data_IF_752528559886
#
_entry.id   IF_752528559886
#
_cell.length_a   1.000
_cell.length_b   1.000
_cell.length_c   1.000
_cell.angle_alpha   90.00
_cell.angle_beta   90.00
_cell.angle_gamma   90.00
#
_symmetry.space_group_name_H-M   'P 1'
#
loop_
_entity.id
_entity.type
_entity.pdbx_description
1 polymer ?
#
# COMPACT_ATOMS: atom_id res chain seq x y z
N UNK A 1 1.07 -4.10 -40.20
CA UNK A 1 1.16 -5.13 -39.36
C UNK A 1 2.77 -4.90 -38.35
N UNK A 2 2.36 -5.81 -37.05
CA UNK A 2 3.51 -5.35 -36.16
C UNK A 2 4.52 -6.67 -36.63
N UNK A 3 5.66 -6.41 -37.35
CA UNK A 3 6.43 -7.10 -37.62
C UNK A 3 7.78 -7.54 -36.50
N UNK A 4 8.01 -6.30 -35.65
CA UNK A 4 9.05 -6.40 -35.03
C UNK A 4 8.32 -6.01 -33.56
N UNK A 5 8.70 -6.37 -32.05
CA UNK A 5 8.68 -5.52 -30.92
C UNK A 5 10.41 -5.77 -30.45
N UNK A 6 10.78 -4.11 -30.34
CA UNK A 6 11.61 -4.03 -29.59
C UNK A 6 11.89 -3.14 -28.23
N UNK A 7 12.95 -3.15 -27.73
CA UNK A 7 12.96 -2.54 -26.50
C UNK A 7 14.26 -1.64 -26.16
N UNK A 8 14.21 -0.49 -25.82
CA UNK A 8 14.52 0.56 -25.25
C UNK A 8 15.31 1.28 -24.00
N UNK A 9 16.03 1.44 -24.24
CA UNK A 9 16.85 2.23 -22.56
C UNK A 9 16.85 1.26 -21.29
N UNK A 10 16.63 -0.04 -21.59
CA UNK A 10 16.89 -1.11 -20.74
C UNK A 10 18.21 -1.30 -19.97
N UNK A 11 19.27 -0.53 -19.56
CA UNK A 11 20.55 -0.64 -19.50
C UNK A 11 20.77 -1.87 -18.75
N UNK A 12 20.31 -1.87 -17.62
CA UNK A 12 20.39 -3.15 -16.27
C UNK A 12 19.27 -4.25 -16.42
N UNK A 13 18.14 -3.38 -16.85
CA UNK A 13 16.94 -4.65 -16.77
C UNK A 13 17.27 -5.60 -17.59
N UNK A 14 17.17 -6.90 -17.42
CA UNK A 14 16.86 -7.85 -18.49
C UNK A 14 15.75 -7.59 -19.72
N UNK A 15 16.32 -7.98 -20.42
CA UNK A 15 15.07 -7.55 -21.62
C UNK A 15 13.70 -8.86 -21.38
N UNK A 16 13.88 -9.78 -20.98
CA UNK A 16 12.77 -10.97 -20.75
C UNK A 16 12.27 -10.22 -19.35
N UNK A 17 12.67 -9.42 -18.59
CA UNK A 17 11.52 -8.99 -17.95
C UNK A 17 10.53 -8.47 -18.34
N UNK A 18 10.53 -7.09 -19.26
CA UNK A 18 9.84 -6.63 -19.71
C UNK A 18 9.18 -6.84 -21.00
N UNK A 19 9.63 -7.60 -21.68
CA UNK A 19 9.09 -8.70 -22.66
C UNK A 19 7.79 -9.75 -22.28
N UNK A 20 8.22 -9.92 -21.14
CA UNK A 20 6.59 -10.95 -20.49
C UNK A 20 5.54 -10.19 -19.97
N UNK A 21 5.56 -9.07 -20.45
CA UNK A 21 4.83 -8.12 -20.06
C UNK A 21 4.07 -7.55 -21.21
N UNK A 22 4.12 -7.79 -22.18
CA UNK A 22 3.92 -7.43 -23.86
C UNK A 22 2.92 -8.48 -24.14
N UNK A 23 1.90 -8.32 -24.32
CA UNK A 23 0.82 -9.07 -25.10
C UNK A 23 0.48 -8.94 -26.34
N UNK A 24 1.15 -8.18 -26.68
CA UNK A 24 0.61 -7.53 -27.97
C UNK A 24 0.97 -8.60 -29.18
N UNK A 25 0.32 -9.52 -30.31
CA UNK A 25 1.02 -10.25 -30.94
C UNK A 25 2.03 -10.10 -32.17
N UNK A 26 3.10 -10.82 -32.40
CA UNK A 26 3.70 -10.43 -33.37
C UNK A 26 2.91 -11.01 -34.73
N UNK A 27 3.18 -10.45 -35.82
CA UNK A 27 2.74 -10.45 -36.99
C UNK A 27 0.88 -9.93 -36.98
N UNK A 28 0.46 -9.52 -35.98
CA UNK A 28 -0.84 -9.27 -35.72
C UNK A 28 -1.23 -7.76 -36.57
N UNK A 29 -2.25 -7.18 -36.79
CA UNK A 29 -2.32 -6.08 -36.43
C UNK A 29 -2.52 -5.24 -35.88
N UNK A 30 -1.97 -3.56 -35.87
CA UNK A 30 -1.50 -2.50 -34.73
C UNK A 30 -2.82 -2.01 -34.02
N UNK A 31 -2.96 -2.91 -33.01
CA UNK A 31 -3.83 -2.23 -31.71
C UNK A 31 -3.54 -1.82 -30.62
N UNK A 32 -3.91 -0.07 -30.85
CA UNK A 32 -3.20 0.37 -29.87
C UNK A 32 -4.11 0.26 -28.46
N UNK A 33 -5.01 -0.41 -28.22
CA UNK A 33 -5.50 -0.69 -27.06
C UNK A 33 -4.97 -1.29 -26.30
N UNK A 34 -4.27 -2.78 -26.94
CA UNK A 34 -3.36 -3.43 -26.26
C UNK A 34 -1.95 -2.98 -26.00
N UNK A 35 -1.64 -2.26 -26.43
CA UNK A 35 -0.29 -1.23 -26.51
C UNK A 35 -0.48 -0.61 -25.65
N UNK A 36 -1.38 -0.11 -25.02
CA UNK A 36 -1.41 1.45 -24.27
C UNK A 36 -1.81 -0.05 -22.92
N UNK A 37 -2.50 -1.18 -22.89
CA UNK A 37 -2.34 -2.13 -22.04
C UNK A 37 -1.06 -2.74 -21.43
N UNK A 38 -0.42 -2.86 -22.22
CA UNK A 38 1.20 -3.29 -22.48
C UNK A 38 2.02 -2.40 -22.00
N UNK A 39 2.00 -1.16 -22.04
CA UNK A 39 2.24 0.16 -21.70
C UNK A 39 2.45 0.62 -19.92
N UNK A 40 1.02 0.21 -19.79
CA UNK A 40 0.88 0.08 -18.42
C UNK A 40 1.29 -1.28 -17.73
N UNK A 41 1.12 -2.40 -17.69
CA UNK A 41 1.72 -3.48 -17.42
C UNK A 41 3.26 -3.42 -17.12
N UNK A 42 4.35 -2.24 -17.82
CA UNK A 42 5.65 -2.31 -18.28
C UNK A 42 5.42 -1.18 -17.15
N UNK A 43 4.67 -0.29 -16.68
CA UNK A 43 5.02 1.12 -15.90
C UNK A 43 4.46 0.28 -14.47
N UNK A 44 3.70 -1.14 -14.09
CA UNK A 44 3.64 -1.41 -12.98
C UNK A 44 4.26 -2.00 -12.87
N UNK A 45 5.53 -2.67 -13.50
CA UNK A 45 6.89 -3.11 -12.81
C UNK A 45 7.65 -1.76 -11.67
N UNK A 46 7.25 -0.93 -11.87
CA UNK A 46 7.63 0.27 -10.88
C UNK A 46 9.15 0.09 -10.58
N UNK A 47 9.76 -0.10 -12.21
CA UNK A 47 11.35 -0.22 -12.09
C UNK A 47 11.96 1.14 -12.73
N UNK A 48 10.98 1.69 -13.62
CA UNK A 48 10.76 2.53 -14.70
C UNK A 48 10.39 4.14 -14.18
N UNK A 49 10.85 5.20 -14.59
CA UNK A 49 10.54 6.47 -14.42
C UNK A 49 9.55 7.17 -15.49
N UNK A 50 9.15 6.24 -16.79
CA UNK A 50 9.00 6.68 -17.65
C UNK A 50 8.71 5.56 -18.61
N UNK A 51 7.83 5.06 -19.15
CA UNK A 51 7.43 4.19 -20.26
C UNK A 51 6.61 4.86 -21.45
N UNK A 52 7.31 4.61 -22.55
CA UNK A 52 6.43 5.06 -23.45
C UNK A 52 6.50 4.15 -24.91
N UNK A 53 5.61 4.49 -25.85
CA UNK A 53 5.96 3.62 -27.05
C UNK A 53 5.74 4.44 -28.11
N UNK A 54 6.24 3.75 -29.58
CA UNK A 54 6.23 4.10 -30.85
C UNK A 54 6.23 3.25 -31.81
N UNK A 55 5.61 3.61 -32.93
CA UNK A 55 5.89 3.22 -34.10
C UNK A 55 6.52 3.45 -35.08
N UNK A 56 7.45 2.49 -36.08
CA UNK A 56 8.81 2.71 -37.46
C UNK A 56 7.78 1.92 -38.35
N UNK A 57 7.72 2.68 -39.47
CA UNK A 57 7.65 1.80 -40.63
C UNK A 57 8.75 0.78 -41.16
N UNK A 58 8.84 0.15 -41.42
CA UNK A 58 10.30 -0.79 -41.61
C UNK A 58 10.17 -1.57 -43.19
N UNK A 59 8.82 -1.71 -44.01
CA UNK A 59 8.34 -2.09 -44.86
C UNK A 59 7.33 -1.45 -45.39
N UNK A 60 6.88 -1.92 -46.32
CA UNK A 60 5.02 -1.61 -46.84
C UNK A 60 3.97 -2.41 -46.10
N UNK A 61 3.62 -1.48 -45.67
CA UNK A 61 2.32 -2.02 -44.87
C UNK A 61 2.70 -2.92 -43.34
N UNK A 62 4.04 -3.36 -42.81
CA UNK A 62 4.79 -3.58 -41.98
C UNK A 62 5.53 -2.07 -40.80
N UNK A 63 5.34 -2.10 -39.34
CA UNK A 63 5.49 -1.52 -38.41
C UNK A 63 6.41 -2.55 -37.71
N UNK A 64 7.34 -1.50 -37.06
CA UNK A 64 8.25 -1.93 -36.08
C UNK A 64 7.51 -1.52 -34.67
N UNK A 65 6.89 -2.14 -33.63
CA UNK A 65 6.27 -1.35 -31.88
C UNK A 65 7.84 -1.29 -30.88
N UNK A 66 7.97 -0.62 -30.68
CA UNK A 66 8.97 0.27 -29.87
C UNK A 66 8.44 0.77 -28.88
N UNK A 67 9.03 -0.24 -27.72
CA UNK A 67 8.67 0.01 -25.82
C UNK A 67 10.28 1.09 -25.67
N UNK A 68 10.22 2.36 -25.01
CA UNK A 68 11.11 2.89 -24.91
C UNK A 68 10.78 3.22 -23.18
N UNK A 69 11.57 2.81 -22.04
CA UNK A 69 11.67 2.76 -20.85
C UNK A 69 13.06 3.47 -20.43
N UNK A 70 12.40 4.66 -19.02
CA UNK A 70 13.54 4.89 -17.89
C UNK A 70 13.82 4.40 -17.01
N UNK A 71 14.92 3.43 -16.55
CA UNK A 71 15.28 3.45 -15.19
C UNK A 71 15.45 4.22 -14.10
N UNK A 72 15.00 3.52 -12.92
CA UNK A 72 14.82 4.70 -11.93
C UNK A 72 16.32 4.06 -11.07
N UNK A 73 16.35 5.01 -10.23
CA UNK A 73 17.73 4.54 -9.50
C UNK A 73 17.35 3.71 -8.81
N UNK A 74 18.49 2.50 -9.18
CA UNK A 74 18.18 1.69 -8.33
C UNK A 74 18.77 1.26 -7.01
N UNK A 75 19.49 1.63 -5.84
CA UNK A 75 20.31 1.99 -4.85
C UNK A 75 19.66 2.62 -4.08
N UNK A 76 19.22 3.03 -3.14
CA UNK A 76 18.61 4.37 -2.38
C UNK A 76 18.85 3.83 -1.13
N UNK A 77 20.21 4.47 -0.48
CA UNK A 77 20.55 4.53 0.23
C UNK A 77 20.45 5.54 1.21
N UNK A 78 19.42 5.93 2.22
CA UNK A 78 18.50 7.14 2.39
C UNK A 78 18.76 7.10 3.60
N UNK A 79 18.47 8.25 4.54
CA UNK A 79 18.32 8.60 5.85
C UNK A 79 17.24 9.69 6.23
N UNK A 80 16.38 9.59 6.81
CA UNK A 80 15.37 10.27 6.90
C UNK A 80 14.67 10.60 7.92
N UNK A 81 14.11 11.42 8.52
CA UNK A 81 12.61 11.32 9.34
C UNK A 81 11.49 10.99 9.22
N UNK A 82 10.62 9.90 10.00
CA UNK A 82 9.43 9.63 10.24
C UNK A 82 8.90 10.15 11.40
N UNK A 83 7.71 9.80 10.91
CA UNK A 83 6.40 10.56 11.68
C UNK A 83 5.40 9.74 11.66
N UNK A 84 5.06 9.51 13.04
CA UNK A 84 3.81 8.53 13.58
C UNK A 84 2.93 9.29 13.95
N UNK A 85 2.20 9.51 13.17
CA UNK A 85 0.94 10.21 14.01
C UNK A 85 0.43 9.28 15.15
N UNK A 86 0.55 8.15 15.84
CA UNK A 86 0.64 7.30 17.38
C UNK A 86 1.81 7.74 18.02
N UNK A 87 3.11 7.99 17.67
CA UNK A 87 4.17 7.45 18.19
C UNK A 87 4.66 8.72 18.39
N UNK A 88 4.79 9.71 17.40
CA UNK A 88 5.85 10.63 17.53
C UNK A 88 6.68 11.03 16.25
N UNK A 89 8.15 10.79 16.28
CA UNK A 89 9.17 11.25 15.43
C UNK A 89 10.33 9.93 15.91
N UNK A 90 10.59 9.24 14.97
CA UNK A 90 11.96 8.71 14.36
C UNK A 90 12.61 8.88 13.42
N UNK A 91 14.00 8.46 13.28
CA UNK A 91 14.86 8.79 11.84
C UNK A 91 15.12 7.04 11.76
N UNK A 92 14.73 7.11 10.29
CA UNK A 92 15.24 5.91 9.37
C UNK A 92 16.77 6.16 8.70
N UNK A 93 17.22 4.75 8.97
CA UNK A 93 18.06 4.83 7.96
C UNK A 93 17.88 3.44 6.59
N UNK A 94 17.64 3.90 5.92
CA UNK A 94 17.52 2.58 4.74
C UNK A 94 18.05 2.39 3.70
N UNK A 95 18.66 1.13 3.13
CA UNK A 95 18.93 0.81 2.19
C UNK A 95 17.96 -0.07 0.71
N UNK A 96 17.16 0.28 0.06
CA UNK A 96 16.26 -0.48 -0.54
C UNK A 96 17.48 -0.71 -2.26
N UNK A 97 17.23 -1.79 -2.73
CA UNK A 97 18.41 -2.38 -3.95
C UNK A 97 16.90 -2.82 -5.03
N UNK A 98 16.48 -2.13 -5.41
CA UNK A 98 15.14 -2.00 -6.62
C UNK A 98 15.57 -2.81 -8.11
N UNK A 99 15.04 -3.52 -8.38
CA UNK A 99 15.49 -3.89 -9.64
C UNK A 99 16.75 -4.98 -9.48
N UNK A 100 17.43 -5.31 -8.32
CA UNK A 100 18.22 -6.20 -7.73
C UNK A 100 18.29 -7.41 -9.43
N UNK A 101 20.12 -7.43 -9.42
CA UNK A 101 20.41 -7.89 -10.67
C UNK A 101 19.41 -7.87 -11.84
N UNK A 102 18.82 -6.86 -12.15
CA UNK A 102 18.32 -6.55 -13.19
C UNK A 102 16.63 -7.40 -13.11
N UNK A 103 16.46 -7.74 -12.24
CA UNK A 103 15.50 -9.17 -12.62
C UNK A 103 13.95 -8.52 -12.15
N UNK A 104 13.66 -7.14 -11.37
CA UNK A 104 12.66 -6.38 -10.93
C UNK A 104 12.60 -7.18 -10.10
N UNK A 105 13.94 -7.79 -9.14
CA UNK A 105 13.82 -8.26 -7.54
C UNK A 105 13.78 -6.93 -6.44
N UNK A 106 13.89 -7.06 -5.63
CA UNK A 106 13.61 -6.02 -4.29
C UNK A 106 14.09 -6.65 -3.16
N UNK A 107 15.38 -5.51 -2.52
CA UNK A 107 15.91 -6.24 -1.38
C UNK A 107 15.86 -5.05 -0.63
N UNK A 108 15.33 -4.75 0.59
CA UNK A 108 14.99 -3.76 1.33
C UNK A 108 15.77 -3.88 2.54
N UNK A 109 16.31 -3.14 3.32
CA UNK A 109 16.89 -3.25 4.60
C UNK A 109 17.14 -1.73 5.73
N UNK A 110 16.21 -1.64 6.71
CA UNK A 110 15.98 -0.61 7.53
C UNK A 110 16.42 -0.55 8.77
N UNK A 111 16.74 0.31 9.35
CA UNK A 111 17.01 0.67 11.13
C UNK A 111 16.29 2.09 11.43
N UNK A 112 14.92 1.77 12.31
CA UNK A 112 14.39 3.41 12.96
C UNK A 112 15.33 3.01 14.36
N UNK A 113 15.26 4.15 14.72
CA UNK A 113 15.69 4.99 15.97
C UNK A 113 14.95 6.16 16.73
N UNK A 114 14.21 6.40 17.48
CA UNK A 114 13.30 7.24 18.36
C UNK A 114 12.84 6.44 19.02
N UNK A 115 10.85 6.82 18.71
CA UNK A 115 9.68 6.69 19.38
C UNK A 115 9.95 5.26 18.81
N UNK A 116 10.11 4.44 17.72
CA UNK A 116 9.66 3.65 16.49
C UNK A 116 11.20 3.36 16.39
N UNK A 117 11.80 1.92 17.39
CA UNK A 117 13.24 1.99 17.12
C UNK A 117 12.44 0.27 16.73
N UNK A 118 13.83 -0.71 15.72
CA UNK A 118 13.55 -1.52 14.94
C UNK A 118 14.68 -1.57 14.01
N UNK A 119 14.69 -2.98 13.29
CA UNK A 119 15.18 -3.00 12.10
C UNK A 119 14.33 -3.86 11.75
N UNK A 120 14.68 -4.08 9.98
CA UNK A 120 13.34 -4.87 8.83
C UNK A 120 14.61 -5.27 7.66
N UNK A 121 14.69 -6.43 7.06
CA UNK A 121 14.81 -7.08 6.20
C UNK A 121 13.98 -7.35 5.22
N UNK A 122 13.71 -7.16 4.24
CA UNK A 122 13.06 -7.71 2.92
C UNK A 122 13.38 -8.13 2.02
N UNK A 123 13.14 -9.42 1.45
CA UNK A 123 13.45 -9.72 -0.28
C UNK A 123 12.00 -10.19 -0.85
N UNK A 124 12.32 -9.68 -2.03
CA UNK A 124 10.58 -10.04 -3.00
C UNK A 124 11.25 -10.23 -4.40
N UNK A 125 10.81 -11.81 -5.16
CA UNK A 125 10.97 -11.77 -6.37
C UNK A 125 9.61 -12.36 -6.99
N UNK A 126 9.11 -10.66 -7.89
CA UNK A 126 7.66 -10.68 -8.27
C UNK A 126 7.51 -12.14 -9.08
N UNK A 127 8.30 -12.54 -9.84
CA UNK A 127 8.83 -13.53 -11.17
C UNK A 127 9.75 -14.78 -10.77
N UNK A 128 9.71 -15.24 -9.69
CA UNK A 128 10.87 -16.36 -9.67
C UNK A 128 11.08 -17.73 -10.48
N UNK A 129 9.39 -18.37 -10.82
CA UNK A 129 9.46 -19.47 -11.44
C UNK A 129 8.71 -19.39 -12.07
N UNK A 130 8.27 -19.91 -13.22
CA UNK A 130 6.69 -20.87 -13.57
C UNK A 130 6.19 -19.26 -14.33
N UNK A 131 4.80 -19.21 -14.59
CA UNK A 131 4.12 -17.96 -14.93
C UNK A 131 3.69 -17.20 -13.72
N UNK A 132 4.45 -16.13 -13.98
CA UNK A 132 3.53 -14.99 -12.97
C UNK A 132 3.85 -15.93 -10.97
N UNK A 133 4.96 -16.92 -11.04
CA UNK A 133 5.40 -17.10 -9.40
C UNK A 133 6.05 -16.50 -9.01
N UNK A 134 5.41 -15.47 -7.72
CA UNK A 134 6.35 -14.81 -6.93
C UNK A 134 6.97 -15.14 -5.47
N UNK A 135 7.89 -14.82 -4.85
CA UNK A 135 8.40 -15.31 -3.62
C UNK A 135 8.66 -14.03 -2.79
N UNK A 136 8.43 -13.83 -1.50
CA UNK A 136 8.92 -12.88 -0.35
C UNK A 136 9.52 -13.98 0.71
N UNK A 137 10.29 -13.29 1.34
CA UNK A 137 10.63 -13.17 2.33
C UNK A 137 11.20 -12.32 3.42
N UNK A 138 11.59 -12.40 4.51
CA UNK A 138 11.66 -10.99 5.59
C UNK A 138 11.81 -11.44 7.11
N UNK A 139 12.42 -10.53 7.84
CA UNK A 139 12.25 -10.80 9.47
C UNK A 139 12.50 -9.24 10.05
N UNK A 140 11.82 -8.94 11.08
CA UNK A 140 11.82 -7.71 11.35
C UNK A 140 11.81 -7.54 12.73
N UNK A 141 12.36 -6.76 13.65
CA UNK A 141 12.28 -6.10 15.18
C UNK A 141 11.45 -5.06 15.21
N UNK A 142 10.57 -4.78 15.79
CA UNK A 142 10.18 -3.59 16.17
C UNK A 142 9.99 -3.41 17.48
N UNK A 143 10.20 -2.15 18.46
CA UNK A 143 9.81 -1.84 19.70
C UNK A 143 9.34 -0.34 19.72
N UNK A 144 8.18 -0.09 20.31
CA UNK A 144 7.60 0.95 20.36
C UNK A 144 6.56 1.13 21.50
N UNK A 145 5.73 2.34 21.91
CA UNK A 145 5.29 2.43 22.78
C UNK A 145 3.34 1.97 22.18
N UNK A 146 2.82 1.46 22.76
CA UNK A 146 1.10 0.99 22.54
C UNK A 146 0.70 2.27 22.35
N UNK A 147 0.01 2.91 21.06
CA UNK A 147 -0.79 3.75 20.56
C UNK A 147 -2.12 3.68 21.44
N UNK A 148 -2.30 3.59 22.43
CA UNK A 148 -3.41 4.03 23.35
C UNK A 148 -3.53 3.13 24.94
N UNK A 149 -2.64 2.19 25.18
CA UNK A 149 -2.09 1.31 26.26
C UNK A 149 -1.39 1.52 26.96
N UNK A 150 -1.25 1.67 28.35
CA UNK A 150 0.46 1.40 29.00
C UNK A 150 1.55 0.87 29.13
N UNK A 151 1.25 0.43 28.15
CA UNK A 151 2.87 -0.55 27.49
C UNK A 151 3.40 -0.42 26.68
N UNK A 152 5.11 -0.49 26.77
CA UNK A 152 6.01 -1.07 25.82
C UNK A 152 5.84 -2.31 25.28
N UNK A 153 5.98 -2.25 24.08
CA UNK A 153 5.78 -3.30 22.83
C UNK A 153 6.61 -3.97 22.27
N UNK A 154 6.85 -5.25 22.34
CA UNK A 154 8.28 -5.38 21.68
C UNK A 154 7.92 -6.45 20.26
N UNK A 155 8.03 -6.82 19.46
CA UNK A 155 7.69 -7.69 18.23
C UNK A 155 9.20 -7.81 17.18
N UNK A 156 8.81 -9.24 17.33
CA UNK A 156 9.55 -9.78 16.70
C UNK A 156 9.12 -11.28 15.31
N UNK A 157 9.44 -10.89 14.28
CA UNK A 157 8.89 -11.75 13.25
C UNK A 157 9.97 -12.33 11.89
N UNK A 158 9.41 -13.45 11.71
CA UNK A 158 10.00 -13.76 10.37
C UNK A 158 9.37 -14.48 9.39
N UNK A 159 9.02 -14.25 7.94
CA UNK A 159 8.12 -15.04 7.81
C UNK A 159 9.07 -15.35 6.08
N UNK A 160 7.78 -16.10 5.38
CA UNK A 160 7.94 -16.00 3.55
C UNK A 160 6.45 -16.26 2.77
N UNK A 161 6.48 -15.78 2.13
CA UNK A 161 5.23 -15.82 0.96
C UNK A 161 5.35 -16.27 -0.58
N UNK A 162 4.57 -17.02 -0.90
CA UNK A 162 4.61 -17.25 -2.71
C UNK A 162 3.46 -16.86 -2.86
N UNK A 163 3.26 -16.31 -4.20
CA UNK A 163 2.20 -15.67 -4.75
C UNK A 163 1.85 -16.40 -6.26
N UNK A 164 1.11 -16.07 -7.12
CA UNK A 164 0.71 -16.35 -8.18
C UNK A 164 -0.09 -15.69 -9.11
N UNK A 165 -0.08 -14.78 -10.23
CA UNK A 165 -0.81 -13.80 -10.80
C UNK A 165 -1.23 -14.80 -12.50
N UNK A 166 -2.26 -14.51 -12.38
CA UNK A 166 -2.71 -15.48 -13.66
C UNK A 166 -4.12 -14.33 -14.38
N UNK A 167 -4.04 -14.16 -15.41
CA UNK A 167 -4.54 -13.23 -16.36
C UNK A 167 -4.13 -11.59 -16.20
N UNK A 168 -3.38 -11.60 -15.67
CA UNK A 168 -2.64 -10.62 -15.64
C UNK A 168 -3.67 -9.21 -14.15
N UNK A 169 -4.90 -9.73 -13.98
CA UNK A 169 -6.17 -9.30 -13.42
C UNK A 169 -5.79 -10.42 -11.49
N UNK A 170 -5.72 -11.33 -11.44
CA UNK A 170 -6.01 -11.81 -10.29
C UNK A 170 -4.87 -12.50 -9.69
N UNK A 171 -4.71 -12.25 -8.71
CA UNK A 171 -3.44 -12.69 -7.81
C UNK A 171 -4.18 -13.54 -6.95
N UNK A 172 -3.37 -14.88 -6.41
CA UNK A 172 -3.39 -15.22 -4.71
C UNK A 172 -2.32 -15.43 -4.52
N UNK A 173 -1.81 -15.27 -2.64
CA UNK A 173 -0.70 -15.34 -2.12
C UNK A 173 -1.15 -16.21 -1.15
N UNK A 174 -0.07 -16.95 -0.46
CA UNK A 174 0.02 -18.12 0.90
C UNK A 174 1.04 -17.09 1.63
N UNK A 175 1.21 -17.13 2.61
CA UNK A 175 2.27 -16.60 3.53
C UNK A 175 2.34 -17.34 4.87
N UNK A 176 3.15 -17.51 5.53
CA UNK A 176 3.16 -18.08 6.93
C UNK A 176 4.55 -17.28 7.76
N UNK A 177 4.54 -17.22 8.70
CA UNK A 177 5.17 -16.07 10.19
C UNK A 177 4.97 -16.86 11.32
N UNK A 178 6.64 -16.67 11.73
CA UNK A 178 6.50 -16.92 13.10
C UNK A 178 6.80 -15.33 13.78
N UNK A 179 5.72 -14.75 15.10
CA UNK A 179 5.98 -13.49 15.38
C UNK A 179 5.75 -13.85 16.87
N UNK A 180 6.91 -12.94 17.82
CA UNK A 180 6.94 -13.23 19.09
C UNK A 180 6.55 -11.55 19.61
N UNK A 181 5.55 -11.81 20.17
CA UNK A 181 5.39 -10.19 20.76
C UNK A 181 5.30 -9.62 21.93
N UNK A 182 5.87 -8.77 23.03
CA UNK A 182 5.33 -8.62 24.16
C UNK A 182 5.03 -7.13 24.56
N UNK A 183 4.40 -7.20 25.65
CA UNK A 183 4.24 -6.06 26.20
C UNK A 183 4.42 -5.84 27.42
N UNK A 184 4.91 -4.93 27.85
CA UNK A 184 5.56 -4.77 29.15
C UNK A 184 4.88 -3.90 29.86
N UNK A 185 4.03 -3.55 30.56
CA UNK A 185 3.56 -2.44 31.84
C UNK A 185 4.13 -2.03 32.92
N UNK A 186 3.62 -1.52 33.68
CA UNK A 186 3.96 -1.03 34.86
C UNK A 186 3.92 -1.98 35.43
N UNK A 187 3.05 -2.74 35.69
CA UNK A 187 1.66 -4.16 36.84
C UNK A 187 2.51 -5.55 36.29
N UNK A 188 1.96 -5.53 34.91
CA UNK A 188 1.92 -6.80 34.54
C UNK A 188 2.92 -6.74 33.13
N UNK A 189 3.60 -8.19 32.53
CA UNK A 189 3.96 -8.64 31.26
C UNK A 189 3.18 -9.61 30.35
N UNK A 190 2.69 -9.15 29.18
CA UNK A 190 2.14 -10.12 28.20
C UNK A 190 3.35 -10.66 27.12
N UNK A 191 2.97 -12.13 27.39
CA UNK A 191 4.12 -12.51 25.97
C UNK A 191 2.81 -13.46 25.53
N UNK A 192 3.33 -13.12 24.06
CA UNK A 192 2.44 -14.19 22.83
C UNK A 192 3.24 -14.74 21.93
N UNK A 193 3.84 -16.16 21.27
CA UNK A 193 4.03 -16.23 20.07
C UNK A 193 3.07 -17.15 18.90
N UNK A 194 3.20 -16.49 18.12
CA UNK A 194 2.27 -17.14 16.97
C UNK A 194 2.63 -17.38 15.55
N UNK A 195 2.05 -18.57 15.46
CA UNK A 195 2.35 -19.40 13.82
C UNK A 195 1.38 -18.65 13.09
N UNK A 196 1.34 -17.66 12.24
CA UNK A 196 0.41 -16.63 11.57
C UNK A 196 0.19 -17.21 9.70
N UNK A 197 -0.31 -18.52 9.41
CA UNK A 197 -0.61 -18.42 8.11
C UNK A 197 -1.35 -17.45 7.73
N UNK A 198 -1.27 -17.44 6.37
CA UNK A 198 -2.44 -16.04 5.50
C UNK A 198 -2.37 -16.19 4.06
N UNK A 199 -3.65 -16.02 3.64
CA UNK A 199 -4.00 -16.19 2.41
C UNK A 199 -4.82 -15.11 1.90
N UNK A 200 -4.10 -14.74 0.46
CA UNK A 200 -5.12 -13.31 0.00
C UNK A 200 -5.47 -14.09 -1.67
N UNK A 201 -6.57 -13.28 -2.04
CA UNK A 201 -7.37 -13.47 -3.09
C UNK A 201 -7.25 -12.14 -3.53
N UNK A 202 -6.78 -11.21 -4.38
CA UNK A 202 -6.94 -9.89 -5.35
C UNK A 202 -7.38 -9.58 -7.07
N UNK A 203 -8.10 -9.30 -7.31
CA UNK A 203 -8.63 -9.01 -8.28
C UNK A 203 -8.64 -7.84 -8.88
N UNK A 204 -7.50 -7.20 -9.20
CA UNK A 204 -7.22 -5.83 -10.32
C UNK A 204 -7.51 -5.81 -11.56
N UNK A 205 -8.10 -4.48 -11.94
CA UNK A 205 -8.11 -4.51 -13.30
C UNK A 205 -7.67 -2.54 -13.44
N UNK A 206 -7.11 -2.46 -12.28
CA UNK A 206 -6.55 -0.75 -12.37
C UNK A 206 -5.34 -0.06 -13.40
N UNK A 207 -5.65 0.89 -13.94
CA UNK A 207 -4.46 0.69 -15.16
C UNK A 207 -3.15 0.83 -14.27
N UNK A 208 -2.81 1.59 -13.49
CA UNK A 208 -1.73 2.28 -12.81
C UNK A 208 -1.98 2.21 -11.31
N UNK A 209 -1.17 0.82 -10.66
CA UNK A 209 -1.29 0.66 -8.84
C UNK A 209 -1.09 2.02 -8.30
N UNK A 210 -0.23 2.72 -8.48
CA UNK A 210 0.27 3.90 -7.66
C UNK A 210 -0.71 5.05 -8.01
N UNK A 211 -0.87 5.67 -9.08
CA UNK A 211 -2.20 6.45 -9.04
C UNK A 211 -3.05 5.76 -9.71
N UNK A 212 -4.10 5.15 -9.75
CA UNK A 212 -5.46 4.31 -11.11
C UNK A 212 -5.71 5.90 -11.01
N UNK A 213 -6.20 5.75 -12.42
CA UNK A 213 -7.32 6.54 -13.14
C UNK A 213 -8.47 6.07 -13.26
N UNK A 214 -8.51 4.82 -13.54
CA UNK A 214 -9.68 3.78 -13.79
C UNK A 214 -9.66 2.43 -13.45
N UNK A 215 -10.61 1.93 -13.35
CA UNK A 215 -10.41 0.53 -12.81
C UNK A 215 -11.38 -0.05 -10.99
N UNK A 216 -10.97 -1.33 -11.29
CA UNK A 216 -11.28 -2.05 -9.83
C UNK A 216 -10.29 -2.53 -9.14
N UNK A 217 -10.21 -2.65 -7.69
CA UNK A 217 -9.48 -3.51 -7.18
C UNK A 217 -10.38 -4.26 -5.78
N UNK A 218 -10.15 -5.46 -5.62
CA UNK A 218 -11.11 -6.46 -4.61
C UNK A 218 -10.11 -7.12 -4.18
N UNK A 219 -10.09 -6.72 -2.64
CA UNK A 219 -9.46 -8.02 -2.12
C UNK A 219 -9.58 -8.75 -0.92
N UNK A 220 -9.88 -10.12 -0.56
CA UNK A 220 -9.94 -10.76 0.43
C UNK A 220 -8.86 -11.17 0.47
N UNK A 221 -8.40 -11.06 2.32
CA UNK A 221 -7.19 -11.03 2.99
C UNK A 221 -7.65 -12.26 4.86
N UNK A 222 -6.91 -13.09 4.68
CA UNK A 222 -7.31 -13.77 5.25
C UNK A 222 -5.88 -14.10 6.59
N UNK A 223 -5.86 -14.07 7.89
CA UNK A 223 -5.08 -14.12 8.86
C UNK A 223 -5.35 -14.48 9.67
N UNK A 224 -4.65 -16.34 10.04
CA UNK A 224 -4.83 -16.82 11.34
C UNK A 224 -3.74 -16.45 12.09
N UNK A 225 -4.18 -16.61 13.58
CA UNK A 225 -2.88 -16.59 14.18
C UNK A 225 -3.12 -17.63 15.45
N UNK A 226 -1.87 -18.76 15.57
CA UNK A 226 -2.09 -19.70 16.32
C UNK A 226 -1.44 -19.04 17.28
N UNK A 227 -1.65 -18.96 18.92
CA UNK A 227 -1.05 -18.55 19.87
C UNK A 227 -0.53 -20.36 20.35
N UNK A 228 0.90 -20.29 20.64
CA UNK A 228 1.41 -21.81 20.79
C UNK A 228 2.04 -21.43 22.09
N UNK A 229 1.79 -19.97 23.13
CA UNK A 229 2.43 -20.21 24.55
C UNK A 229 1.10 -20.71 24.89
N UNK A 230 -0.61 -20.40 24.26
CA UNK A 230 -1.40 -19.86 25.26
C UNK A 230 -2.57 -20.72 24.06
N UNK A 231 -3.39 -21.54 24.45
CA UNK A 231 -4.39 -21.85 23.20
C UNK A 231 -5.62 -20.95 23.44
N UNK A 232 -5.69 -19.78 24.43
CA UNK A 232 -6.86 -19.08 24.65
C UNK A 232 -6.75 -17.92 23.90
N UNK A 233 -5.70 -17.14 22.91
CA UNK A 233 -5.63 -15.95 21.84
C UNK A 233 -5.13 -16.58 20.91
N UNK A 234 -6.24 -17.75 20.28
CA UNK A 234 -6.09 -17.70 18.47
C UNK A 234 -7.13 -16.82 17.97
N UNK A 235 -6.74 -16.26 16.98
CA UNK A 235 -7.12 -14.72 16.45
C UNK A 235 -7.47 -15.46 15.07
N UNK A 236 -8.40 -15.00 14.20
CA UNK A 236 -8.53 -14.97 13.00
C UNK A 236 -9.00 -13.55 12.19
N UNK A 237 -8.22 -13.24 11.50
CA UNK A 237 -8.72 -11.67 11.05
C UNK A 237 -8.88 -12.10 9.09
N UNK A 238 -10.18 -11.25 9.10
CA UNK A 238 -10.25 -11.26 7.39
C UNK A 238 -10.97 -10.10 7.62
N UNK A 239 -9.96 -9.58 6.53
CA UNK A 239 -10.03 -8.12 5.89
C UNK A 239 -10.62 -8.44 4.35
N UNK A 240 -11.76 -7.76 3.88
CA UNK A 240 -12.06 -7.69 2.64
C UNK A 240 -12.05 -5.64 2.36
N UNK A 241 -11.26 -5.89 0.98
CA UNK A 241 -11.80 -4.73 0.62
C UNK A 241 -11.85 -3.89 -0.80
N UNK A 242 -12.47 -3.10 -1.28
CA UNK A 242 -12.62 -2.94 -2.46
C UNK A 242 -12.32 -1.10 -2.85
N UNK A 243 -11.92 -0.76 -3.85
CA UNK A 243 -11.53 0.10 -4.47
C UNK A 243 -12.02 0.22 -5.79
N UNK A 244 -12.31 1.42 -6.53
CA UNK A 244 -12.53 2.02 -7.84
C UNK A 244 -12.49 3.46 -8.06
N UNK A 245 -11.97 3.55 -9.34
CA UNK A 245 -11.65 4.42 -9.90
C UNK A 245 -12.08 5.20 -11.08
N UNK A 246 -12.29 6.60 -11.26
CA UNK A 246 -13.52 6.95 -12.57
C UNK A 246 -12.54 8.29 -12.98
N UNK A 247 -11.76 8.71 -14.13
CA UNK A 247 -11.38 9.93 -14.59
C UNK A 247 -12.77 10.65 -15.75
N UNK A 248 -13.34 11.35 -14.80
CA UNK A 248 -14.37 12.00 -16.31
C UNK A 248 -13.15 13.45 -16.76
N UNK A 249 -12.21 13.48 -16.11
CA UNK A 249 -11.63 14.42 -16.81
C UNK A 249 -10.28 14.00 -17.27
N UNK A 250 -9.65 14.16 -18.49
CA UNK A 250 -8.50 13.19 -18.93
C UNK A 250 -7.13 14.13 -18.98
N UNK A 251 -5.94 13.77 -19.14
CA UNK A 251 -5.11 15.02 -20.00
C UNK A 251 -4.29 15.75 -18.38
N UNK A 252 -3.49 16.47 -18.59
CA UNK A 252 -3.09 17.47 -17.93
C UNK A 252 -3.22 17.77 -16.23
N UNK A 253 -5.00 17.93 -16.80
CA UNK A 253 -5.84 18.67 -15.44
C UNK A 253 -6.79 17.47 -15.42
N UNK A 254 -5.69 16.22 -15.19
CA UNK A 254 -6.79 15.03 -14.61
C UNK A 254 -7.65 15.09 -13.63
N UNK A 255 -8.95 14.81 -13.89
CA UNK A 255 -9.82 14.49 -12.01
C UNK A 255 -9.93 12.93 -12.05
N UNK A 256 -9.71 12.62 -11.05
CA UNK A 256 -10.10 10.79 -11.07
C UNK A 256 -10.95 10.84 -9.23
N UNK A 257 -12.25 10.58 -9.82
CA UNK A 257 -13.06 10.25 -8.58
C UNK A 257 -12.74 8.42 -8.09
N UNK A 258 -12.47 8.62 -6.67
CA UNK A 258 -12.46 7.10 -6.49
C UNK A 258 -13.30 6.78 -4.66
N UNK A 259 -13.52 5.83 -4.52
CA UNK A 259 -14.42 5.27 -3.89
C UNK A 259 -13.26 4.45 -3.23
N UNK A 260 -13.42 4.11 -2.17
CA UNK A 260 -12.76 2.78 -1.23
C UNK A 260 -13.74 2.18 -0.24
N UNK A 261 -13.65 1.04 -0.27
CA UNK A 261 -13.85 0.96 1.45
C UNK A 261 -13.35 -0.95 2.24
N UNK A 262 -13.19 -0.85 3.30
CA UNK A 262 -12.63 -2.47 3.66
C UNK A 262 -13.58 -2.54 5.05
N UNK A 263 -13.46 -3.83 4.93
CA UNK A 263 -13.99 -4.35 6.46
C UNK A 263 -13.11 -5.34 7.16
N UNK A 264 -12.64 -4.85 8.37
CA UNK A 264 -11.97 -6.01 9.00
C UNK A 264 -12.93 -6.60 10.00
N UNK A 265 -12.66 -8.04 9.69
CA UNK A 265 -13.18 -8.70 10.84
C UNK A 265 -12.64 -9.68 11.79
N UNK A 266 -12.28 -9.61 13.07
CA UNK A 266 -11.71 -10.19 14.30
C UNK A 266 -12.64 -11.41 14.94
N UNK A 267 -11.74 -12.50 14.59
CA UNK A 267 -13.07 -13.63 15.79
C UNK A 267 -11.67 -13.72 16.57
N UNK A 268 -12.27 -14.60 17.78
CA UNK A 268 -10.81 -15.22 18.66
C UNK A 268 -11.60 -14.59 19.96
N UNK A 269 -10.58 -15.42 20.90
CA UNK A 269 -10.56 -14.64 22.40
C UNK A 269 -9.57 -13.38 22.41
N UNK A 270 -9.60 -12.23 23.08
CA UNK A 270 -8.66 -11.52 22.26
C UNK A 270 -8.45 -10.31 23.58
N UNK A 271 -7.33 -10.27 24.23
CA UNK A 271 -7.00 -9.37 24.79
C UNK A 271 -6.83 -7.89 24.65
N UNK A 272 -7.15 -6.93 25.44
CA UNK A 272 -7.23 -5.67 25.09
C UNK A 272 -5.98 -4.85 24.54
N UNK A 273 -4.70 -5.43 23.98
CA UNK A 273 -4.06 -5.16 23.46
C UNK A 273 -4.02 -5.09 22.41
N UNK A 274 -5.14 -6.33 21.54
CA UNK A 274 -5.06 -6.43 20.36
C UNK A 274 -6.52 -5.58 20.22
N UNK A 275 -7.12 -4.35 20.20
CA UNK A 275 -7.73 -3.87 20.05
C UNK A 275 -7.44 -2.95 18.68
N UNK A 276 -8.17 -3.21 17.81
CA UNK A 276 -7.84 -1.55 17.03
C UNK A 276 -8.82 -0.46 17.08
N UNK A 277 -8.58 0.57 16.82
CA UNK A 277 -9.12 1.49 16.78
C UNK A 277 -9.55 2.61 15.34
N UNK A 278 -10.37 3.24 14.69
CA UNK A 278 -10.68 4.38 14.23
C UNK A 278 -10.09 5.67 14.19
N UNK A 279 -10.08 6.11 13.18
CA UNK A 279 -9.36 7.55 13.21
C UNK A 279 -7.92 7.79 13.11
N UNK A 280 -7.32 8.91 11.96
CA UNK A 280 -5.86 8.97 11.79
C UNK A 280 -6.00 8.57 10.11
N UNK A 281 -4.82 8.84 10.21
CA UNK A 281 -4.36 8.63 8.48
C UNK A 281 -4.82 7.26 7.23
N UNK A 282 -4.81 6.55 8.38
CA UNK A 282 -5.45 5.43 7.92
C UNK A 282 -6.81 4.85 7.69
N UNK A 283 -7.16 4.90 8.24
CA UNK A 283 -8.87 5.25 8.46
C UNK A 283 -9.58 6.20 8.37
N UNK A 284 -10.04 7.21 9.78
CA UNK A 284 -11.15 8.11 8.84
C UNK A 284 -10.27 9.45 9.47
N UNK A 285 -9.84 10.44 8.29
CA UNK A 285 -9.09 11.59 8.37
C UNK A 285 -9.70 12.62 8.52
N UNK A 286 -9.46 13.54 9.51
CA UNK A 286 -10.12 14.71 10.43
C UNK A 286 -9.96 14.04 11.83
N UNK A 287 -9.65 13.32 12.40
CA UNK A 287 -9.13 12.44 13.19
C UNK A 287 -7.61 12.33 14.29
N UNK A 288 -7.60 12.44 14.78
CA UNK A 288 -5.78 12.43 15.44
C UNK A 288 -6.23 10.93 16.51
N UNK A 289 -5.16 9.55 15.98
CA UNK A 289 -5.25 8.63 16.87
C UNK A 289 -5.53 8.89 17.94
N UNK A 290 -6.30 7.89 18.74
CA UNK A 290 -6.69 8.00 20.26
C UNK A 290 -5.52 7.85 21.44
N UNK A 291 -5.25 8.63 22.45
CA UNK A 291 -4.84 8.78 23.53
C UNK A 291 -5.22 7.59 24.46
N UNK A 292 -4.42 7.10 25.54
CA UNK A 292 -4.25 6.64 26.21
C UNK A 292 -6.01 7.14 27.35
N UNK A 293 -6.05 8.47 27.95
CA UNK A 293 -7.25 9.25 28.12
C UNK A 293 -8.78 9.14 27.00
N UNK A 294 -8.42 9.00 26.18
CA UNK A 294 -9.71 9.09 25.33
C UNK A 294 -9.60 7.36 25.72
N UNK A 295 -9.46 6.69 25.54
CA UNK A 295 -9.18 4.83 25.77
C UNK A 295 -10.05 5.02 27.24
N UNK A 296 -9.50 5.65 28.24
CA UNK A 296 -10.23 6.08 29.56
C UNK A 296 -11.58 6.01 29.88
N UNK A 297 -12.30 6.38 28.60
CA UNK A 297 -13.21 7.40 28.94
C UNK A 297 -14.31 6.45 28.27
N UNK A 298 -15.12 6.60 28.65
CA UNK A 298 -16.44 5.23 28.06
C UNK A 298 -17.44 6.01 27.67
N UNK A 299 -17.59 7.31 27.33
CA UNK A 299 -17.95 7.87 25.74
C UNK A 299 -17.42 7.57 24.86
N UNK A 300 -16.07 6.94 24.94
CA UNK A 300 -15.53 6.84 23.46
C UNK A 300 -15.27 5.27 22.99
N UNK A 301 -16.20 4.96 24.10
CA UNK A 301 -15.79 3.60 23.19
C UNK A 301 -16.38 2.94 21.64
N UNK A 302 -16.66 3.99 21.12
CA UNK A 302 -17.21 3.82 19.55
C UNK A 302 -16.09 4.01 18.54
N UNK A 303 -14.67 4.21 19.15
CA UNK A 303 -13.37 4.04 18.34
C UNK A 303 -12.76 2.93 18.63
N UNK A 304 -13.29 2.36 19.44
CA UNK A 304 -12.13 0.83 19.52
C UNK A 304 -12.67 -0.43 19.33
N UNK A 305 -12.79 -1.12 18.54
CA UNK A 305 -13.52 -2.68 18.51
C UNK A 305 -12.46 -3.62 17.60
N UNK A 306 -12.53 -4.48 17.36
CA UNK A 306 -12.10 -5.50 16.74
C UNK A 306 -12.75 -5.92 14.75
N UNK A 307 -14.00 -5.63 15.20
CA UNK A 307 -15.01 -4.89 13.84
C UNK A 307 -14.56 -3.63 13.60
N UNK A 308 -14.36 -3.42 12.09
CA UNK A 308 -14.50 -2.03 12.05
C UNK A 308 -14.58 -1.89 10.22
N UNK A 309 -15.54 -1.05 9.86
CA UNK A 309 -15.46 -1.09 8.39
C UNK A 309 -15.29 0.73 8.35
N UNK A 310 -14.48 0.94 7.15
CA UNK A 310 -14.47 2.17 6.80
C UNK A 310 -14.51 2.48 5.47
N UNK A 311 -15.03 3.37 4.98
CA UNK A 311 -15.35 3.70 3.78
C UNK A 311 -14.46 5.64 3.44
N UNK A 312 -14.37 5.52 2.32
CA UNK A 312 -13.79 7.12 1.89
C UNK A 312 -13.83 7.18 -0.02
N UNK A 313 -14.61 8.34 0.01
CA UNK A 313 -14.54 9.20 -1.24
C UNK A 313 -13.64 10.07 -1.43
N UNK A 314 -12.56 9.96 -2.19
CA UNK A 314 -11.83 11.21 -2.93
C UNK A 314 -12.34 11.88 -4.67
N UNK A 315 -11.89 13.01 -4.38
CA UNK A 315 -11.56 13.56 -5.37
C UNK A 315 -10.31 14.26 -5.49
N UNK A 316 -9.66 13.42 -6.96
CA UNK A 316 -7.71 13.69 -7.20
C UNK A 316 -7.81 14.45 -8.45
N UNK A 317 -7.44 16.22 -8.02
CA UNK A 317 -7.25 16.63 -9.33
C UNK A 317 -5.84 17.09 -9.39
N UNK A 318 -5.19 16.72 -10.80
CA UNK A 318 -4.22 17.26 -10.86
C UNK A 318 -3.67 18.89 -10.86
N UNK A 319 -3.23 19.36 -10.19
CA UNK A 319 -3.06 20.88 -10.11
C UNK A 319 -1.52 21.04 -11.60
N UNK A 320 -0.29 20.25 -10.82
CA UNK A 320 1.12 20.43 -11.61
C UNK A 320 1.05 18.86 -12.39
N UNK A 321 0.80 18.89 -13.39
CA UNK A 321 1.42 17.32 -14.24
C UNK A 321 2.62 16.64 -13.93
N UNK A 322 2.42 15.47 -13.52
CA UNK A 322 3.78 15.07 -13.35
C UNK A 322 4.72 14.78 -13.94
N UNK A 323 6.17 15.36 -14.31
CA UNK A 323 7.01 15.04 -15.54
C UNK A 323 8.01 14.96 -15.16
N UNK A 324 8.99 13.69 -15.30
CA UNK A 324 9.84 13.15 -15.40
C UNK A 324 11.10 14.15 -15.45
N UNK A 325 11.59 14.44 -14.68
CA UNK A 325 13.31 15.62 -14.43
C UNK A 325 14.35 14.26 -14.06
N UNK A 326 15.57 14.55 -14.90
CA UNK A 326 16.82 13.68 -14.96
C UNK A 326 17.97 14.48 -14.73
N UNK A 327 18.27 14.27 -13.69
CA UNK A 327 19.80 14.87 -13.20
C UNK A 327 21.00 13.90 -12.99
N UNK A 328 21.72 13.86 -13.48
CA UNK A 328 22.46 13.08 -14.02
C UNK A 328 22.32 11.78 -14.24
N UNK A 329 22.47 11.26 -13.12
CA UNK A 329 21.73 8.93 -13.10
C UNK A 329 20.76 9.13 -12.43
N UNK A 330 19.92 10.66 -11.94
CA UNK A 330 18.49 10.62 -10.98
C UNK A 330 17.72 10.90 -11.86
N UNK A 331 16.51 9.55 -11.76
CA UNK A 331 15.45 10.26 -12.62
C UNK A 331 14.47 10.58 -11.44
N UNK A 332 13.81 11.18 -11.72
CA UNK A 332 12.66 11.73 -10.85
C UNK A 332 11.13 12.04 -11.33
N UNK A 333 9.68 11.55 -10.38
CA UNK A 333 8.95 12.63 -11.10
C UNK A 333 8.12 13.74 -9.92
N UNK A 334 8.11 15.11 -10.75
CA UNK A 334 7.76 16.57 -10.56
C UNK A 334 6.55 16.09 -10.48
N UNK A 335 5.36 16.65 -9.67
CA UNK A 335 4.05 16.63 -9.75
C UNK A 335 3.38 16.99 -8.91
N UNK A 336 1.95 17.95 -8.62
CA UNK A 336 1.13 18.23 -7.02
C UNK A 336 -0.34 18.15 -7.91
N UNK A 337 -0.91 16.71 -7.22
CA UNK A 337 -2.17 16.37 -7.05
C UNK A 337 -2.83 17.03 -5.48
N UNK A 338 -4.60 17.69 -5.93
CA UNK A 338 -5.05 18.47 -4.54
C UNK A 338 -6.13 17.37 -4.83
N UNK A 339 -6.64 17.22 -3.18
CA UNK A 339 -7.69 16.10 -3.25
C UNK A 339 -8.61 16.72 -2.08
N UNK A 340 -9.81 16.47 -2.32
CA UNK A 340 -11.12 16.84 -1.28
C UNK A 340 -11.26 15.30 -1.15
N UNK A 341 -12.06 14.68 0.24
CA UNK A 341 -11.85 14.01 0.68
C UNK A 341 -13.29 13.99 1.42
N UNK A 342 -14.21 12.81 2.18
CA UNK A 342 -15.36 12.44 3.00
C UNK A 342 -14.34 10.90 3.26
N UNK A 343 -14.56 10.75 4.82
CA UNK A 343 -14.20 9.29 4.99
C UNK A 343 -15.09 8.96 6.40
N UNK A 344 -15.66 7.80 6.46
CA UNK A 344 -15.94 7.49 7.34
C UNK A 344 -16.08 6.35 7.97
N UNK A 345 -16.26 6.08 9.59
CA UNK A 345 -15.55 4.75 10.29
C UNK A 345 -16.74 4.36 11.00
N UNK A 346 -16.90 2.99 11.34
CA UNK A 346 -17.64 2.35 12.49
C UNK A 346 -16.30 1.25 13.01
N UNK A 347 -16.54 1.04 14.55
CA UNK A 347 -15.81 0.72 15.26
C UNK A 347 -16.46 -0.12 16.20
N UNK A 348 -16.38 -1.74 16.56
CA UNK A 348 -17.25 -2.24 17.49
C UNK A 348 -16.63 -3.51 18.14
N UNK A 349 -16.69 -3.99 19.46
CA UNK A 349 -16.35 -5.35 19.81
C UNK A 349 -16.47 -6.13 19.14
N UNK A 350 -18.04 -6.13 18.82
CA UNK A 350 -18.90 -7.80 18.74
C UNK A 350 -19.65 -7.14 16.78
N UNK A 351 -19.62 -8.12 15.91
CA UNK A 351 -19.87 -7.95 14.30
C UNK A 351 -21.29 -7.84 14.64
N UNK A 352 -22.41 -8.11 15.78
CA UNK A 352 -23.34 -7.56 15.83
C UNK A 352 -23.93 -6.06 15.98
N UNK A 353 -22.69 -5.39 16.49
CA UNK A 353 -22.91 -4.13 17.38
C UNK A 353 -22.61 -3.39 15.92
N UNK A 354 -22.05 -3.37 15.41
CA UNK A 354 -21.04 -2.52 14.17
C UNK A 354 -21.64 -1.32 13.92
N UNK A 355 -22.95 -1.09 13.64
CA UNK A 355 -24.02 -0.05 13.10
C UNK A 355 -24.81 0.65 14.63
N UNK A 356 -24.20 0.25 15.92
CA UNK A 356 -25.13 0.80 16.59
C UNK A 356 -24.66 2.00 17.46
N UNK A 357 -23.48 2.32 16.79
CA UNK A 357 -23.30 4.00 17.20
C UNK A 357 -23.31 4.84 16.15
N UNK A 358 -23.07 5.75 16.05
CA UNK A 358 -22.84 6.53 14.93
C UNK A 358 -21.46 6.47 14.07
N UNK A 359 -21.08 6.61 13.12
CA UNK A 359 -20.11 7.10 12.57
C UNK A 359 -19.07 7.89 12.98
N UNK A 360 -17.92 7.92 13.08
CA UNK A 360 -16.95 8.58 12.75
C UNK A 360 -17.02 9.36 11.34
N UNK A 361 -16.98 10.12 11.22
CA UNK A 361 -16.85 10.67 9.69
C UNK A 361 -15.95 12.10 9.75
N UNK A 362 -14.96 12.16 8.89
CA UNK A 362 -13.74 12.65 8.21
C UNK A 362 -14.43 13.71 6.82
N UNK A 363 -14.07 15.26 6.95
CA UNK A 363 -14.11 15.98 5.60
C UNK A 363 -12.79 17.01 5.61
N UNK A 364 -12.54 16.79 4.39
CA UNK A 364 -11.22 17.94 4.58
C UNK A 364 -10.78 17.87 2.90
N UNK A 365 -9.44 17.87 3.01
CA UNK A 365 -8.37 18.25 1.55
C UNK A 365 -7.07 17.99 2.23
N UNK A 366 -6.49 17.78 0.73
CA UNK A 366 -5.48 17.30 0.92
C UNK A 366 -4.27 17.40 0.06
N UNK A 367 -2.99 16.95 -0.11
CA UNK A 367 -1.94 17.02 -1.23
C UNK A 367 -1.21 15.81 -1.55
N UNK A 368 -1.57 15.68 -3.14
CA UNK A 368 0.10 13.96 -2.84
C UNK A 368 1.06 15.26 -3.85
N UNK A 369 2.06 14.45 -3.14
CA UNK A 369 3.81 14.91 -3.85
C UNK A 369 4.30 13.36 -4.06
N UNK A 370 4.18 13.44 -5.77
CA UNK A 370 5.34 12.11 -6.45
C UNK A 370 6.86 12.78 -5.36
N UNK A 371 7.08 11.38 -5.21
CA UNK A 371 8.53 11.56 -4.23
C UNK A 371 9.99 10.72 -5.34
N UNK A 372 11.08 10.98 -5.04
CA UNK A 372 11.98 10.26 -6.56
C UNK A 372 12.20 8.63 -5.90
N UNK A 373 11.82 8.50 -4.68
CA UNK A 373 11.93 6.53 -4.80
C UNK A 373 10.53 6.04 -5.28
N UNK A 374 9.80 6.73 -5.91
CA UNK A 374 8.82 6.04 -6.53
C UNK A 374 7.47 5.86 -5.74
N UNK A 375 7.54 6.75 -4.52
CA UNK A 375 5.72 6.59 -3.37
C UNK A 375 5.37 8.21 -3.70
N UNK A 376 4.54 8.29 -3.10
CA UNK A 376 3.46 9.36 -3.16
C UNK A 376 3.18 10.06 -1.54
N UNK A 377 3.77 10.99 -0.92
CA UNK A 377 3.87 11.50 -0.06
C UNK A 377 2.62 12.41 0.05
N UNK A 378 1.68 12.33 0.92
CA UNK A 378 0.37 12.37 1.40
C UNK A 378 0.15 13.59 2.25
N UNK A 379 -0.15 14.44 2.74
CA UNK A 379 -0.69 15.45 3.74
C UNK A 379 -2.36 15.98 3.79
N UNK A 380 -3.09 15.74 4.68
CA UNK A 380 -4.59 15.70 4.73
C UNK A 380 -5.21 16.66 5.77
N UNK A 381 -5.80 17.89 5.54
CA UNK A 381 -6.40 18.21 6.66
C UNK A 381 -7.59 18.09 6.61
N UNK A 382 -7.96 18.17 7.94
CA UNK A 382 -9.78 17.05 7.86
C UNK A 382 -10.58 17.44 8.63
N UNK A 383 -11.83 17.89 9.18
CA UNK A 383 -12.59 18.01 10.39
C UNK A 383 -13.31 16.51 10.94
N UNK A 384 -13.36 16.34 12.00
CA UNK A 384 -13.79 15.69 12.26
C UNK A 384 -15.36 15.88 13.18
N UNK A 385 -15.92 14.66 12.83
CA UNK A 385 -17.32 15.04 13.28
C UNK A 385 -17.90 13.78 13.92
N UNK A 386 -18.87 13.37 14.82
CA UNK A 386 -19.51 12.42 15.84
C UNK A 386 -21.00 12.59 16.06
N UNK A 387 -22.03 12.03 15.93
CA UNK A 387 -23.23 12.06 16.29
C UNK A 387 -23.66 13.80 15.37
N UNK A 388 -23.30 13.92 14.42
CA UNK A 388 -23.09 15.66 13.79
C UNK A 388 -22.74 16.65 14.62
N UNK A 389 -22.20 16.11 15.45
CA UNK A 389 -21.07 17.29 16.25
C UNK A 389 -20.11 17.04 15.83
N UNK A 390 -19.15 18.92 15.46
CA UNK A 390 -17.68 18.74 15.26
C UNK A 390 -17.17 18.35 15.93
N UNK A 391 -16.08 17.27 16.42
CA UNK A 391 -15.40 17.25 17.31
C UNK A 391 -14.02 17.38 17.16
N UNK A 392 -13.54 18.29 16.18
CA UNK A 392 -11.83 19.04 16.07
C UNK A 392 -11.25 18.67 14.79
N UNK A 393 -10.43 19.35 14.43
CA UNK A 393 -9.81 19.11 13.24
C UNK A 393 -8.01 18.20 13.34
N UNK A 394 -7.69 17.52 12.52
CA UNK A 394 -6.60 16.46 12.05
C UNK A 394 -5.67 17.04 11.19
N UNK A 395 -4.18 17.14 11.14
CA UNK A 395 -3.25 16.71 10.02
C UNK A 395 -2.74 15.61 9.94
N UNK A 396 -3.25 14.96 8.65
CA UNK A 396 -3.08 13.55 8.98
C UNK A 396 -1.87 13.55 7.68
N UNK A 397 -0.57 12.59 8.02
CA UNK A 397 0.47 12.39 7.11
C UNK A 397 0.59 10.95 6.72
N UNK A 398 0.78 10.66 5.60
CA UNK A 398 1.03 8.96 4.97
C UNK A 398 1.70 9.32 3.87
N UNK A 399 2.03 8.11 3.49
CA UNK A 399 2.71 7.39 2.10
C UNK A 399 1.87 6.85 0.89
N UNK A 400 1.57 7.09 -0.06
CA UNK A 400 0.73 6.45 -1.07
C UNK A 400 -0.98 6.54 -1.11
N UNK A 401 -1.34 6.42 -2.39
CA UNK A 401 -3.11 6.81 -1.75
C UNK A 401 -3.70 6.09 -0.92
N UNK A 402 -4.64 6.62 -0.48
CA UNK A 402 -5.24 5.92 0.40
C UNK A 402 -6.11 4.77 0.86
N UNK A 403 -6.40 4.20 -0.94
CA UNK A 403 -6.87 2.71 -1.23
C UNK A 403 -6.65 2.59 -2.23
#
# INVERSE_FOLDING_TARGET
MVSAISIEGNRVTKEYIIRREIQHPLEGQLDSTIVEEDRDRIDNLSIFSSVKWRVELVEDDTVELIYTVVEIWRIWPAVFPIYSEELGWSIMGAVNFLNFRGRNQSLFAARGVGEEEGYFIFFEDPWIAGDHISFSGGGARESSTHSFLPYNQVGDMIGIGIGMWFDYRWQIDAGFSLDNMRFTGEVDTLEYSYIQPTASIVYDTRDLYRDPSKGLKISQDLKAMFNFSSSDQNQLVWSQSIGTYWSPIKGDKKLTLGFGAELITTFGSLDEVWLNYIGGSKTVRGWSPPSLLEYSNPQNTFRFGHQQLIMSVEARQTIIPSTSISVLSFSSEIGLTGVGFIDMGYSSKELSDLFHNDPLIGVGFGIRLPTPIGFILRMDYGWGFYGGTEMGTAINLGGGQKF
#
